data_IF_642206283268
#
_entry.id   IF_642206283268
#
_cell.length_a   1.000
_cell.length_b   1.000
_cell.length_c   1.000
_cell.angle_alpha   90.00
_cell.angle_beta   90.00
_cell.angle_gamma   90.00
#
_symmetry.space_group_name_H-M   'P 1'
#
loop_
_entity.id
_entity.type
_entity.pdbx_description
1 polymer ?
#
# COMPACT_ATOMS: atom_id res chain seq x y z
N UNK A 1 4.50 -20.30 2.13
CA UNK A 1 4.74 -19.12 3.08
C UNK A 1 3.03 -18.84 3.01
N UNK A 2 2.27 -18.47 4.06
CA UNK A 2 0.83 -18.23 3.77
C UNK A 2 0.81 -16.36 3.91
N UNK A 3 0.14 -16.25 3.00
CA UNK A 3 0.18 -14.62 2.90
C UNK A 3 -1.59 -14.10 3.17
N UNK A 4 -1.79 -13.78 4.54
CA UNK A 4 -2.20 -13.13 5.03
C UNK A 4 -3.50 -12.25 4.06
N UNK A 5 -4.66 -12.71 3.48
CA UNK A 5 -5.63 -11.41 3.00
C UNK A 5 -6.44 -10.94 3.38
N UNK A 6 -6.89 -9.83 3.30
CA UNK A 6 -7.76 -8.97 4.63
C UNK A 6 -7.99 -7.57 3.30
N UNK A 7 -8.97 -6.88 3.46
CA UNK A 7 -9.41 -5.58 3.06
C UNK A 7 -9.97 -5.15 4.28
N UNK A 8 -10.12 -3.69 3.90
CA UNK A 8 -11.34 -2.68 4.59
C UNK A 8 -11.82 -2.23 3.99
N UNK A 9 -12.84 -1.49 4.48
CA UNK A 9 -13.24 -0.26 3.79
C UNK A 9 -14.20 0.74 4.52
N UNK A 10 -15.39 1.77 4.33
CA UNK A 10 -15.80 2.83 4.86
C UNK A 10 -16.85 1.88 4.42
N UNK A 11 -17.74 1.52 5.55
CA UNK A 11 -19.52 1.12 5.53
C UNK A 11 -20.26 2.14 4.97
N UNK A 12 -20.98 2.30 3.87
CA UNK A 12 -21.57 3.41 3.28
C UNK A 12 -22.72 4.03 4.20
N UNK A 13 -22.53 5.62 4.45
CA UNK A 13 -23.50 5.90 5.18
C UNK A 13 -22.60 6.19 6.61
N UNK A 14 -22.00 5.99 7.05
CA UNK A 14 -21.05 5.29 8.82
C UNK A 14 -19.61 6.41 8.77
N UNK A 15 -19.77 7.49 7.88
CA UNK A 15 -18.77 8.41 7.75
C UNK A 15 -17.42 7.90 7.91
N UNK A 16 -16.11 8.09 8.59
CA UNK A 16 -14.57 7.48 8.38
C UNK A 16 -14.48 6.45 9.42
N UNK A 17 -15.75 5.72 9.77
CA UNK A 17 -15.46 4.28 10.42
C UNK A 17 -14.67 3.35 9.40
N UNK A 18 -14.26 2.61 9.80
CA UNK A 18 -13.09 1.42 8.85
C UNK A 18 -13.12 0.39 9.53
N UNK A 19 -13.65 -0.38 8.71
CA UNK A 19 -14.42 -1.98 9.34
C UNK A 19 -13.37 -2.80 7.87
N UNK A 20 -12.77 -4.24 8.86
CA UNK A 20 -11.87 -4.95 8.26
C UNK A 20 -12.48 -6.03 8.16
N UNK A 21 -12.43 -6.69 7.18
CA UNK A 21 -13.25 -8.38 6.50
C UNK A 21 -11.99 -9.41 5.36
N UNK A 22 -12.65 -10.09 5.04
CA UNK A 22 -11.81 -11.32 4.74
C UNK A 22 -12.07 -11.88 3.26
N UNK A 23 -12.92 -11.00 2.98
CA UNK A 23 -12.87 -10.93 1.79
C UNK A 23 -14.10 -9.84 0.91
N UNK A 24 -13.62 -9.81 -0.17
CA UNK A 24 -14.48 -8.52 -1.04
C UNK A 24 -14.72 -8.58 -2.41
N UNK A 25 -15.44 -8.26 -3.01
CA UNK A 25 -16.42 -8.12 -4.13
C UNK A 25 -16.32 -7.04 -4.57
N UNK A 26 -16.80 -7.11 -5.96
CA UNK A 26 -17.71 -5.87 -6.61
C UNK A 26 -18.67 -6.54 -7.23
N UNK A 27 -19.94 -5.77 -7.25
CA UNK A 27 -21.24 -6.01 -7.89
C UNK A 27 -21.15 -5.85 -9.05
N UNK A 28 -22.44 -6.40 -9.82
CA UNK A 28 -22.79 -6.11 -11.41
C UNK A 28 -23.22 -4.61 -11.28
N UNK A 29 -23.68 -3.29 -10.63
CA UNK A 29 -24.30 -2.71 -10.48
C UNK A 29 -22.79 -1.23 -9.74
N UNK A 30 -21.80 -2.31 -9.65
CA UNK A 30 -20.35 -1.54 -9.08
C UNK A 30 -20.36 -1.03 -7.45
N UNK A 31 -21.01 -1.53 -6.80
CA UNK A 31 -20.81 -1.50 -5.22
C UNK A 31 -19.71 -2.21 -4.76
N UNK A 32 -19.07 -2.50 -3.84
CA UNK A 32 -17.99 -3.18 -3.11
C UNK A 32 -18.65 -3.37 -2.40
N UNK A 33 -18.27 -4.97 -1.79
CA UNK A 33 -18.61 -5.08 -0.95
C UNK A 33 -17.81 -5.88 0.23
N UNK A 34 -18.12 -5.79 1.57
CA UNK A 34 -16.71 -6.76 2.60
C UNK A 34 -17.56 -7.75 3.32
N UNK A 35 -17.26 -8.75 2.93
CA UNK A 35 -17.21 -10.27 3.54
C UNK A 35 -16.53 -10.04 5.06
N UNK A 36 -17.13 -9.25 6.49
CA UNK A 36 -17.18 -9.06 7.68
C UNK A 36 -16.84 -10.59 8.28
N UNK A 37 -16.00 -10.47 9.45
CA UNK A 37 -15.83 -12.35 10.12
C UNK A 37 -16.81 -12.92 10.76
N UNK A 38 -18.45 -12.34 10.49
CA UNK A 38 -19.38 -12.49 11.33
C UNK A 38 -20.35 -12.85 10.24
N UNK A 39 -19.93 -13.21 8.75
CA UNK A 39 -20.45 -13.45 7.74
C UNK A 39 -21.25 -12.75 6.84
N UNK A 40 -21.32 -11.71 7.24
CA UNK A 40 -22.31 -10.25 6.51
C UNK A 40 -21.78 -9.94 5.55
N UNK A 41 -21.78 -9.39 4.29
CA UNK A 41 -22.21 -8.66 3.63
C UNK A 41 -22.08 -7.38 3.71
N UNK A 42 -20.92 -6.31 3.36
CA UNK A 42 -21.15 -5.15 4.32
C UNK A 42 -20.75 -4.03 3.02
N UNK A 43 -21.96 -3.35 2.12
CA UNK A 43 -21.34 -2.03 1.02
C UNK A 43 -20.81 -1.10 1.41
N UNK A 44 -19.61 -1.19 0.81
CA UNK A 44 -18.88 -0.16 1.76
C UNK A 44 -18.24 0.76 0.59
N UNK A 45 -17.14 2.11 1.05
CA UNK A 45 -16.47 3.25 -0.02
C UNK A 45 -14.98 3.07 0.57
N UNK A 46 -14.31 3.03 -0.42
CA UNK A 46 -12.85 3.43 -0.41
C UNK A 46 -12.77 1.81 0.24
N UNK A 47 -12.52 0.81 -0.73
CA UNK A 47 -12.23 -0.13 -0.45
C UNK A 47 -10.70 -0.20 -0.52
N UNK A 48 -9.85 -0.84 0.43
CA UNK A 48 -8.59 -1.14 0.26
C UNK A 48 -8.20 -2.74 0.97
N UNK A 49 -6.90 -2.82 0.49
CA UNK A 49 -6.40 -4.27 0.16
C UNK A 49 -5.23 -4.32 1.31
N UNK A 50 -5.23 -5.15 2.51
CA UNK A 50 -3.97 -5.18 2.69
C UNK A 50 -2.63 -5.57 2.42
N UNK A 51 -1.65 -4.98 2.21
CA UNK A 51 -0.54 -4.85 1.76
C UNK A 51 0.09 -6.54 1.78
N UNK A 52 0.14 -6.89 3.16
CA UNK A 52 0.90 -8.15 3.75
C UNK A 52 2.19 -7.74 4.69
N UNK A 53 2.55 -6.31 4.34
CA UNK A 53 3.19 -5.46 5.49
C UNK A 53 2.98 -4.73 6.54
N UNK A 54 3.88 -4.84 7.65
CA UNK A 54 3.96 -3.73 8.36
C UNK A 54 4.64 -2.54 9.06
N UNK A 55 3.87 -2.03 9.53
CA UNK A 55 4.96 -0.66 10.06
C UNK A 55 5.95 -0.97 11.30
N UNK A 56 6.75 0.54 11.39
CA UNK A 56 7.93 0.25 12.69
C UNK A 56 6.78 0.12 13.44
N UNK A 57 5.80 -0.16 13.76
CA UNK A 57 4.91 -0.21 14.75
C UNK A 57 4.19 -1.74 14.93
N UNK A 58 4.08 -2.34 14.03
CA UNK A 58 3.86 -3.25 13.75
C UNK A 58 2.30 -3.30 13.24
N UNK A 59 1.77 -2.27 12.61
CA UNK A 59 0.51 -2.05 12.05
C UNK A 59 0.55 -2.45 10.55
N UNK A 60 -0.70 -2.98 10.44
CA UNK A 60 -0.73 -3.57 9.35
C UNK A 60 -0.85 -2.35 8.06
N UNK A 61 0.00 -2.15 7.02
CA UNK A 61 -0.13 -1.47 6.34
C UNK A 61 -0.91 -1.91 5.11
N UNK A 62 -2.32 -0.84 5.05
CA UNK A 62 -3.01 -1.21 3.27
C UNK A 62 -2.89 -0.35 2.38
N UNK A 63 -3.60 -0.43 1.03
CA UNK A 63 -3.55 0.08 0.09
C UNK A 63 -4.41 1.91 0.28
N UNK A 64 -3.43 2.91 0.04
CA UNK A 64 -3.74 4.33 0.13
C UNK A 64 -3.44 4.76 1.37
N UNK A 65 -2.85 3.76 2.40
CA UNK A 65 -2.14 4.60 3.92
C UNK A 65 -1.16 5.51 3.25
N UNK A 66 -1.24 6.31 4.03
CA UNK A 66 0.14 7.35 4.12
C UNK A 66 1.16 7.13 5.59
N UNK A 67 2.56 7.15 4.65
CA UNK A 67 3.54 6.32 5.19
C UNK A 67 4.73 7.78 5.78
N UNK A 68 5.11 7.98 6.88
CA UNK A 68 5.93 8.48 6.53
C UNK A 68 7.37 8.19 7.27
N UNK A 69 8.51 8.90 6.36
CA UNK A 69 9.47 7.90 7.06
C UNK A 69 10.63 9.25 7.15
N UNK A 70 11.18 9.33 8.22
CA UNK A 70 12.15 10.26 8.76
C UNK A 70 13.56 9.91 8.61
N UNK A 71 14.21 10.83 7.34
CA UNK A 71 15.37 11.11 7.54
C UNK A 71 16.49 11.24 8.52
N UNK A 72 17.60 10.60 7.88
CA UNK A 72 18.70 11.06 9.49
C UNK A 72 18.99 12.33 9.48
N UNK A 73 18.69 13.44 8.51
CA UNK A 73 19.00 15.25 8.35
C UNK A 73 18.04 15.79 9.41
N UNK A 74 16.87 14.95 9.66
CA UNK A 74 15.67 15.53 10.53
C UNK A 74 14.20 15.34 8.99
N UNK A 75 14.75 15.73 7.89
CA UNK A 75 13.64 15.80 7.12
C UNK A 75 12.70 14.45 7.07
N UNK A 76 11.31 14.69 6.68
CA UNK A 76 10.45 14.08 6.66
C UNK A 76 9.82 13.52 5.35
N UNK A 77 9.70 12.63 4.87
CA UNK A 77 8.88 12.47 3.38
C UNK A 77 7.40 11.43 4.04
N UNK A 78 6.64 11.45 2.94
CA UNK A 78 5.46 11.22 3.13
C UNK A 78 5.13 10.08 1.86
N UNK A 79 5.17 9.29 2.04
CA UNK A 79 4.28 7.94 0.86
C UNK A 79 3.26 7.31 0.96
N UNK A 80 2.83 7.38 -0.31
CA UNK A 80 1.18 6.71 -0.20
C UNK A 80 1.61 5.31 -1.03
N UNK A 81 0.72 4.49 -0.13
CA UNK A 81 0.65 2.92 -0.96
C UNK A 81 0.20 2.87 -1.98
N UNK A 82 0.20 2.05 -2.73
CA UNK A 82 -0.13 1.83 -4.36
C UNK A 82 0.20 0.28 -4.82
N UNK A 83 -0.69 -0.37 -5.53
CA UNK A 83 -0.27 -0.89 -6.49
C UNK A 83 -0.09 -1.11 -7.73
N UNK A 84 1.61 -0.70 -8.07
CA UNK A 84 2.04 -0.47 -9.44
C UNK A 84 2.57 -1.68 -10.35
N UNK A 85 2.05 -1.29 -11.20
CA UNK A 85 3.11 -2.18 -12.22
C UNK A 85 4.19 -1.57 -13.31
N UNK A 86 5.34 -1.46 -13.63
CA UNK A 86 6.29 -1.03 -14.42
C UNK A 86 7.42 -1.89 -14.59
N UNK A 87 8.17 -1.36 -15.97
CA UNK A 87 9.17 -2.13 -16.64
C UNK A 87 10.41 -1.24 -16.57
N UNK A 88 11.32 -1.98 -15.85
CA UNK A 88 12.45 -1.80 -15.86
C UNK A 88 13.68 -2.50 -15.84
N UNK A 89 14.72 -2.04 -16.10
CA UNK A 89 15.72 -2.77 -16.83
C UNK A 89 17.05 -3.32 -15.45
N UNK A 90 17.00 -4.77 -16.40
CA UNK A 90 17.44 -5.13 -15.52
C UNK A 90 19.10 -5.27 -15.77
N UNK A 91 20.06 -5.34 -14.45
CA UNK A 91 21.47 -5.51 -14.97
C UNK A 91 21.89 -6.52 -15.60
N UNK A 92 22.16 -7.00 -16.80
CA UNK A 92 22.76 -8.11 -17.29
C UNK A 92 23.47 -8.88 -16.86
N UNK A 93 23.36 -10.28 -16.98
CA UNK A 93 24.31 -10.97 -15.96
C UNK A 93 25.43 -10.77 -17.19
N UNK A 94 26.66 -10.94 -16.53
CA UNK A 94 27.84 -11.12 -17.75
C UNK A 94 27.67 -12.35 -18.29
N UNK A 95 27.92 -11.97 -19.85
CA UNK A 95 27.81 -13.10 -20.74
C UNK A 95 26.47 -13.18 -21.37
N UNK A 96 25.10 -12.79 -20.85
CA UNK A 96 23.65 -12.59 -21.21
C UNK A 96 23.42 -11.14 -21.66
N UNK A 97 24.50 -10.34 -21.96
CA UNK A 97 24.26 -8.85 -22.63
C UNK A 97 22.92 -8.94 -23.69
N UNK A 98 21.83 -8.47 -23.46
CA UNK A 98 20.99 -7.96 -24.87
C UNK A 98 20.38 -6.89 -24.53
N UNK A 99 20.26 -5.98 -25.62
CA UNK A 99 19.66 -4.76 -25.61
C UNK A 99 18.09 -4.59 -25.38
N UNK A 100 17.54 -3.83 -24.68
CA UNK A 100 16.48 -4.06 -24.38
C UNK A 100 15.52 -5.02 -23.31
N UNK A 101 16.11 -5.69 -22.02
CA UNK A 101 16.23 -6.72 -21.45
C UNK A 101 15.29 -5.61 -20.33
N UNK A 102 14.09 -5.68 -20.31
CA UNK A 102 13.20 -5.23 -19.31
C UNK A 102 12.59 -6.79 -18.75
N UNK A 103 12.41 -6.22 -17.17
CA UNK A 103 11.50 -6.73 -16.52
C UNK A 103 10.36 -6.15 -15.98
N UNK A 104 9.05 -6.41 -16.07
CA UNK A 104 8.06 -6.07 -15.40
C UNK A 104 7.87 -6.41 -14.11
N UNK A 105 7.62 -5.67 -13.32
CA UNK A 105 7.69 -5.44 -11.59
C UNK A 105 6.13 -5.47 -11.53
N UNK A 106 5.33 -6.38 -10.39
CA UNK A 106 3.96 -5.00 -9.99
C UNK A 106 4.26 -5.60 -8.44
N UNK A 107 3.67 -4.68 -7.94
CA UNK A 107 3.16 -4.95 -6.68
C UNK A 107 3.62 -3.91 -5.97
N UNK A 108 3.36 -3.63 -5.03
CA UNK A 108 3.05 -2.90 -3.44
C UNK A 108 3.99 -1.81 -3.57
N UNK A 109 3.93 -0.75 -3.95
CA UNK A 109 5.52 0.21 -3.77
C UNK A 109 4.76 1.55 -2.78
N UNK A 110 5.91 2.37 -2.77
CA UNK A 110 5.71 3.54 -2.11
C UNK A 110 5.61 4.62 -2.63
N UNK A 111 4.77 5.23 -3.12
CA UNK A 111 4.98 6.73 -4.03
C UNK A 111 5.10 7.95 -3.19
N UNK A 112 6.26 8.50 -3.71
CA UNK A 112 6.72 9.81 -3.07
C UNK A 112 6.81 10.91 -4.35
N UNK A 113 5.71 11.68 -4.28
CA UNK A 113 6.02 12.94 -5.49
C UNK A 113 6.57 12.32 -7.00
N UNK A 114 5.66 11.24 -6.99
CA UNK A 114 5.92 10.47 -8.55
C UNK A 114 6.63 9.25 -8.53
N UNK A 115 7.78 9.45 -7.78
CA UNK A 115 8.83 8.24 -7.51
C UNK A 115 8.43 7.01 -6.95
N UNK A 116 8.13 5.75 -7.67
CA UNK A 116 7.59 4.42 -6.63
C UNK A 116 9.27 3.99 -5.93
N UNK A 117 8.88 3.63 -4.80
CA UNK A 117 9.68 2.91 -3.66
C UNK A 117 9.39 1.39 -3.97
N UNK A 118 9.79 0.24 -4.13
CA UNK A 118 9.55 -0.93 -4.07
C UNK A 118 10.28 -1.35 -2.88
N UNK A 119 9.50 -1.52 -1.65
CA UNK A 119 10.49 -2.35 -0.43
C UNK A 119 11.56 -3.19 -0.50
N UNK A 120 12.84 -2.36 0.06
CA UNK A 120 13.62 -3.37 -0.35
C UNK A 120 14.32 -3.89 1.60
N UNK A 121 15.20 -4.81 1.40
CA UNK A 121 16.08 -5.14 3.02
C UNK A 121 17.50 -4.47 3.07
N UNK A 122 17.46 -4.12 3.93
CA UNK A 122 18.70 -3.15 4.59
C UNK A 122 19.06 -3.81 6.13
N UNK A 123 20.32 -4.36 6.02
CA UNK A 123 20.57 -5.11 7.29
C UNK A 123 19.35 -5.66 8.00
N UNK A 124 18.70 -6.44 7.18
CA UNK A 124 17.88 -7.45 7.57
C UNK A 124 16.54 -6.52 8.10
N UNK A 125 16.21 -5.44 7.79
CA UNK A 125 14.88 -4.43 8.21
C UNK A 125 14.22 -3.82 6.21
N UNK A 126 13.21 -3.86 6.24
CA UNK A 126 12.77 -3.85 5.28
C UNK A 126 12.19 -2.39 5.32
N UNK A 127 11.78 -1.28 4.27
CA UNK A 127 11.97 -0.03 4.00
C UNK A 127 10.50 0.27 4.94
N UNK A 128 9.69 -0.84 4.92
CA UNK A 128 7.86 -0.69 5.16
C UNK A 128 8.58 -0.34 7.36
N UNK A 129 9.43 -1.51 7.27
CA UNK A 129 9.76 -1.37 8.67
C UNK A 129 9.83 -0.43 9.48
N UNK A 130 10.72 0.77 8.64
CA UNK A 130 11.50 1.80 8.96
C UNK A 130 10.36 3.11 8.96
N UNK A 131 9.03 2.74 8.52
CA UNK A 131 7.62 4.00 8.24
C UNK A 131 6.83 4.04 9.17
N UNK A 132 6.25 5.35 9.59
CA UNK A 132 4.93 5.18 10.19
C UNK A 132 3.55 5.45 9.87
N UNK A 133 2.44 4.26 9.68
CA UNK A 133 1.97 4.94 9.58
C UNK A 133 0.67 6.40 9.57
N UNK A 134 0.91 7.56 9.12
CA UNK A 134 0.33 8.29 9.71
C UNK A 134 -1.48 9.02 9.06
N UNK A 135 -1.58 8.04 8.59
CA UNK A 135 -3.27 8.57 7.99
C UNK A 135 -3.48 7.65 6.32
N UNK A 136 -4.26 8.22 6.02
CA UNK A 136 -4.51 8.01 4.32
C UNK A 136 -4.89 8.66 3.64
N UNK A 137 -5.27 8.87 2.11
CA UNK A 137 -5.83 9.88 1.29
C UNK A 137 -7.30 10.19 1.39
N UNK A 138 -7.79 8.77 2.02
CA UNK A 138 -9.29 9.40 2.12
C UNK A 138 -9.65 9.55 3.30
N UNK A 139 -9.17 9.95 4.50
CA UNK A 139 -9.31 10.52 5.75
C UNK A 139 -8.60 11.76 6.10
N UNK A 140 -7.39 11.59 5.64
CA UNK A 140 -6.02 12.50 5.75
C UNK A 140 -5.46 13.39 4.16
N UNK A 141 -6.06 13.27 3.21
CA UNK A 141 -5.35 13.86 2.15
C UNK A 141 -4.38 15.53 2.25
N UNK A 142 -5.27 16.43 3.36
CA UNK A 142 -3.87 17.50 3.53
C UNK A 142 -2.14 16.95 4.20
N UNK A 143 -2.01 15.54 4.44
CA UNK A 143 -0.62 15.20 4.75
C UNK A 143 0.07 15.04 3.45
N UNK A 144 -0.13 15.17 2.35
CA UNK A 144 0.06 15.10 1.23
C UNK A 144 0.54 16.60 0.54
N UNK A 145 -0.47 17.92 0.84
CA UNK A 145 -0.21 19.19 0.74
C UNK A 145 0.96 19.42 1.07
N UNK A 146 0.90 19.37 2.59
CA UNK A 146 1.83 19.80 3.64
C UNK A 146 3.54 19.54 3.69
N UNK A 147 3.69 18.08 2.33
CA UNK A 147 4.85 17.41 2.66
C UNK A 147 5.98 17.58 2.45
N UNK A 148 6.03 18.81 2.86
CA UNK A 148 7.50 19.35 2.24
C UNK A 148 8.90 19.32 2.67
#
# INVERSE_FOLDING_TARGET
>A
MDREIKFKGQPTGKGRVWMVGIGAYKTHTAEHLVLNAKGDNVEVVHLCQYTGLKDKNRKEIYERDILRLTMPDGSTRYFVVEWATEDRKLMPLSGFEHDGNDIRISGWCFNWEGHRLYPSVIDGVSDNERMEIVGNIHDNPELLKGGK
#
